data_IF_776890498929
#
_entry.id   IF_776890498929
#
_cell.length_a   1.000
_cell.length_b   1.000
_cell.length_c   1.000
_cell.angle_alpha   90.00
_cell.angle_beta   90.00
_cell.angle_gamma   90.00
#
_symmetry.space_group_name_H-M   'P 1'
#
loop_
_entity.id
_entity.type
_entity.pdbx_description
1 polymer ?
#
# COMPACT_ATOMS: atom_id res chain seq x y z
N UNK A 1 -19.12 5.55 19.82
CA UNK A 1 -19.19 6.50 19.00
C UNK A 1 -18.81 5.64 17.76
N UNK A 2 -19.00 6.25 16.44
CA UNK A 2 -18.58 5.71 15.27
C UNK A 2 -17.46 5.75 14.66
N UNK A 3 -16.31 4.70 14.44
CA UNK A 3 -15.24 4.62 14.16
C UNK A 3 -15.45 5.49 12.90
N UNK A 4 -14.12 6.74 12.55
CA UNK A 4 -14.00 7.14 11.32
C UNK A 4 -12.79 6.02 10.52
N UNK A 5 -12.59 5.64 10.27
CA UNK A 5 -11.96 4.58 9.41
C UNK A 5 -10.80 5.04 7.90
N UNK A 6 -11.02 6.55 8.01
CA UNK A 6 -10.06 7.18 6.88
C UNK A 6 -9.14 7.94 7.47
N UNK A 7 -9.58 8.55 9.43
CA UNK A 7 -8.55 8.86 10.23
C UNK A 7 -7.17 8.17 10.74
N UNK A 8 -6.31 9.12 10.53
CA UNK A 8 -5.00 8.30 11.11
C UNK A 8 -5.45 7.35 12.37
N UNK A 9 -5.91 7.60 13.58
CA UNK A 9 -6.23 7.06 14.57
C UNK A 9 -6.83 5.72 14.62
N UNK A 10 -7.53 5.67 13.73
CA UNK A 10 -8.09 4.46 13.08
C UNK A 10 -7.39 3.12 12.68
N UNK A 11 -6.18 3.69 12.47
CA UNK A 11 -4.63 2.83 11.82
C UNK A 11 -3.83 2.35 12.77
N UNK A 12 -3.47 1.28 13.51
CA UNK A 12 -2.65 0.43 14.56
C UNK A 12 -1.18 1.10 14.08
N UNK A 13 -0.64 2.24 14.14
CA UNK A 13 0.64 2.23 13.93
C UNK A 13 1.84 1.58 13.83
N UNK A 14 1.70 1.62 15.34
CA UNK A 14 3.00 0.95 16.28
C UNK A 14 2.92 -0.62 16.13
N UNK A 15 1.99 -1.15 15.61
CA UNK A 15 1.81 -2.72 15.06
C UNK A 15 2.29 -2.72 14.10
N UNK A 16 2.20 -1.78 13.15
CA UNK A 16 2.82 -1.77 11.50
C UNK A 16 4.21 -1.44 11.45
N UNK A 17 4.50 -0.44 12.03
CA UNK A 17 5.99 -0.26 12.47
C UNK A 17 6.46 -1.07 12.66
N UNK A 18 6.44 -1.75 13.80
CA UNK A 18 7.25 -3.04 14.56
C UNK A 18 7.04 -4.14 13.85
N UNK A 19 6.02 -4.63 12.85
CA UNK A 19 5.70 -5.91 11.62
C UNK A 19 6.60 -5.42 10.57
N UNK A 20 6.83 -4.44 10.48
CA UNK A 20 7.83 -3.95 9.23
C UNK A 20 9.33 -3.83 9.69
N UNK A 21 9.97 -3.51 11.40
CA UNK A 21 10.96 -3.73 11.72
C UNK A 21 11.25 -4.99 11.88
N UNK A 22 10.34 -5.83 11.86
CA UNK A 22 10.79 -7.33 11.95
C UNK A 22 11.03 -7.78 10.55
N UNK A 23 10.38 -7.49 9.70
CA UNK A 23 10.37 -7.97 8.16
C UNK A 23 11.75 -7.63 7.18
N UNK A 24 12.12 -6.34 7.73
CA UNK A 24 13.53 -5.74 7.85
C UNK A 24 14.84 -6.26 8.28
N UNK A 25 14.54 -7.11 9.59
CA UNK A 25 15.10 -7.68 10.10
C UNK A 25 15.41 -9.55 9.31
N UNK A 26 14.79 -9.34 8.63
CA UNK A 26 14.75 -11.04 8.49
C UNK A 26 14.08 -12.27 9.29
N UNK A 27 12.97 -11.28 9.96
CA UNK A 27 11.84 -12.34 10.90
C UNK A 27 10.98 -12.31 9.97
N UNK A 28 9.77 -13.25 9.78
CA UNK A 28 8.48 -13.31 9.73
C UNK A 28 7.16 -12.43 10.81
N UNK A 29 6.24 -12.16 10.18
CA UNK A 29 5.48 -11.81 11.14
C UNK A 29 3.99 -12.37 10.99
N UNK A 30 3.30 -12.52 11.92
CA UNK A 30 1.32 -12.44 11.97
C UNK A 30 1.05 -11.60 11.46
N UNK A 31 0.71 -10.91 10.59
CA UNK A 31 -0.23 -10.02 9.66
C UNK A 31 -1.45 -10.34 10.35
N UNK A 32 -2.22 -8.78 10.41
CA UNK A 32 -3.35 -8.74 10.88
C UNK A 32 -4.39 -9.26 9.72
N UNK A 33 -5.74 -9.72 9.96
CA UNK A 33 -6.32 -9.12 8.80
C UNK A 33 -7.70 -8.67 9.16
N UNK A 34 -8.40 -7.84 8.34
CA UNK A 34 -9.47 -7.35 8.68
C UNK A 34 -11.00 -7.43 7.64
N UNK A 35 -11.95 -7.83 9.35
CA UNK A 35 -13.53 -8.27 8.55
C UNK A 35 -14.43 -7.22 8.26
N UNK A 36 -14.45 -6.65 6.76
CA UNK A 36 -15.02 -5.44 6.44
C UNK A 36 -16.38 -5.60 6.94
N UNK A 37 -17.62 -6.87 6.78
CA UNK A 37 -18.81 -7.13 7.37
C UNK A 37 -19.11 -6.90 8.69
N UNK A 38 -17.89 -7.31 10.17
CA UNK A 38 -18.31 -6.89 11.45
C UNK A 38 -17.36 -5.51 11.54
N UNK A 39 -16.65 -5.18 10.63
CA UNK A 39 -15.84 -3.57 10.37
C UNK A 39 -14.74 -3.45 11.96
N UNK A 40 -13.71 -4.39 11.76
CA UNK A 40 -13.09 -5.09 12.78
C UNK A 40 -12.18 -5.66 13.02
N UNK A 41 -11.11 -5.89 13.22
CA UNK A 41 -9.97 -7.09 12.83
C UNK A 41 -10.29 -8.67 13.53
N UNK A 42 -10.29 -9.31 12.50
CA UNK A 42 -10.37 -10.59 12.39
C UNK A 42 -9.48 -11.19 13.65
N UNK A 43 -9.87 -12.56 13.95
CA UNK A 43 -9.14 -13.62 14.72
C UNK A 43 -8.16 -13.83 13.81
N UNK A 44 -8.37 -14.32 12.68
CA UNK A 44 -7.01 -14.94 11.33
C UNK A 44 -6.21 -13.70 11.33
N UNK A 45 -4.82 -13.88 11.28
CA UNK A 45 -3.82 -13.62 10.60
C UNK A 45 -2.89 -14.70 9.68
N UNK A 46 -2.31 -13.54 8.86
CA UNK A 46 -2.05 -14.21 7.48
C UNK A 46 0.02 -14.31 7.86
N UNK A 47 0.51 -15.56 7.79
CA UNK A 47 1.88 -15.83 8.02
C UNK A 47 2.68 -14.87 6.84
N UNK A 48 3.20 -14.06 7.27
CA UNK A 48 4.06 -13.37 6.08
C UNK A 48 5.71 -13.69 6.55
N UNK A 49 6.59 -14.45 5.51
CA UNK A 49 7.96 -14.01 5.32
C UNK A 49 8.72 -13.09 4.85
N UNK A 50 9.90 -12.90 5.22
CA UNK A 50 10.74 -11.84 4.73
C UNK A 50 11.56 -12.04 3.52
N UNK A 51 11.17 -11.14 2.71
CA UNK A 51 11.21 -11.21 0.73
C UNK A 51 12.44 -10.13 0.42
N UNK A 52 12.62 -10.22 -0.38
CA UNK A 52 13.20 -8.88 -1.46
C UNK A 52 12.74 -7.61 -2.12
N UNK A 53 11.31 -7.63 -2.21
CA UNK A 53 10.71 -6.50 -2.74
C UNK A 53 9.34 -6.04 -1.58
N UNK A 54 8.87 -5.19 -1.00
CA UNK A 54 7.41 -4.76 -0.61
C UNK A 54 7.27 -3.67 -1.49
N UNK A 55 6.03 -3.68 -0.85
CA UNK A 55 4.91 -3.05 -1.38
C UNK A 55 4.00 -2.59 -0.64
N UNK A 56 4.54 -1.39 0.43
CA UNK A 56 3.41 -1.20 1.28
C UNK A 56 2.58 -0.01 0.90
N UNK A 57 1.48 -0.35 0.85
CA UNK A 57 0.37 0.06 0.35
C UNK A 57 -0.84 0.20 1.27
N UNK A 58 -1.14 1.82 1.20
CA UNK A 58 -2.87 2.54 1.93
C UNK A 58 -2.47 3.38 2.22
N UNK A 59 -3.65 3.78 1.73
CA UNK A 59 -4.38 5.44 1.97
C UNK A 59 -3.59 6.32 2.49
N UNK A 60 -2.67 5.85 4.22
CA UNK A 60 -1.94 7.13 5.04
C UNK A 60 -0.43 6.08 5.07
N UNK A 61 -0.40 5.46 4.31
CA UNK A 61 0.90 4.63 4.21
C UNK A 61 2.32 5.87 4.45
N UNK A 62 2.09 7.18 3.63
CA UNK A 62 2.96 8.15 3.49
C UNK A 62 2.44 9.45 4.92
N UNK A 63 1.39 8.88 5.63
CA UNK A 63 1.38 9.85 7.14
C UNK A 63 2.03 9.76 8.38
N UNK A 64 2.55 9.10 9.04
CA UNK A 64 3.92 8.56 9.61
C UNK A 64 4.93 8.97 9.51
N UNK A 65 6.23 9.79 9.97
CA UNK A 65 7.39 9.89 9.70
C UNK A 65 8.32 8.60 9.96
N UNK A 66 8.02 8.13 10.73
CA UNK A 66 8.91 6.74 11.06
C UNK A 66 8.61 5.70 10.02
N UNK A 67 7.26 5.44 9.72
CA UNK A 67 7.19 4.29 9.13
C UNK A 67 7.61 5.00 7.63
N UNK A 68 7.60 6.36 7.24
CA UNK A 68 8.41 6.98 5.54
C UNK A 68 9.95 6.94 5.74
N UNK A 69 10.70 6.76 6.80
CA UNK A 69 11.75 6.64 6.90
C UNK A 69 12.68 5.05 6.95
N UNK A 70 11.55 4.15 7.02
CA UNK A 70 11.60 3.17 6.25
C UNK A 70 11.36 3.02 5.29
N UNK A 71 11.30 3.90 4.03
CA UNK A 71 10.93 3.64 2.40
C UNK A 71 12.01 3.79 1.83
N UNK A 72 12.67 3.35 1.21
CA UNK A 72 13.49 3.25 -0.17
C UNK A 72 12.86 4.40 -1.30
N UNK A 73 11.39 3.97 -1.70
CA UNK A 73 10.84 4.58 -2.34
C UNK A 73 9.61 4.70 -2.56
N UNK A 74 9.19 6.05 -2.11
CA UNK A 74 7.63 6.41 -2.12
C UNK A 74 6.93 6.88 -3.08
N UNK A 75 5.92 5.78 -3.71
CA UNK A 75 5.16 5.93 -4.70
C UNK A 75 4.17 6.74 -4.36
N UNK A 76 3.17 7.87 -4.74
CA UNK A 76 1.52 8.35 -4.90
C UNK A 76 1.07 8.62 -6.15
N UNK A 77 0.05 7.53 -5.91
CA UNK A 77 -1.08 7.70 -7.11
C UNK A 77 -2.03 8.48 -7.10
N UNK A 78 -2.11 9.01 -8.30
CA UNK A 78 -2.68 10.00 -8.30
C UNK A 78 -3.89 10.25 -9.32
N UNK A 79 -5.32 10.33 -8.86
CA UNK A 79 -6.10 10.42 -9.64
C UNK A 79 -7.72 11.76 -9.03
N UNK A 80 -8.39 12.04 -9.97
CA UNK A 80 -9.50 13.17 -9.62
C UNK A 80 -10.31 12.67 -9.03
N UNK A 81 -10.94 13.50 -8.38
CA UNK A 81 -11.81 13.32 -6.88
C UNK A 81 -13.01 12.55 -7.38
N UNK A 82 -13.67 12.77 -8.56
CA UNK A 82 -14.88 12.47 -9.24
C UNK A 82 -14.37 10.95 -9.90
N UNK A 83 -13.81 10.51 -10.64
CA UNK A 83 -13.10 8.98 -11.22
C UNK A 83 -12.70 8.44 -9.68
N UNK A 84 -12.29 8.62 -8.31
CA UNK A 84 -11.99 7.72 -7.72
C UNK A 84 -12.95 7.47 -6.78
N UNK A 85 -14.04 8.81 -7.21
CA UNK A 85 -15.17 8.72 -6.12
C UNK A 85 -16.62 7.59 -7.08
N UNK A 86 -16.01 7.66 -8.34
CA UNK A 86 -16.92 6.51 -9.22
C UNK A 86 -16.20 4.96 -8.86
N UNK A 87 -15.14 4.99 -9.33
CA UNK A 87 -14.47 3.90 -8.50
C UNK A 87 -14.75 3.31 -7.20
N UNK A 88 -15.02 4.01 -6.43
CA UNK A 88 -15.43 3.53 -5.15
C UNK A 88 -16.50 3.37 -5.34
N UNK A 89 -17.63 4.06 -5.98
CA UNK A 89 -19.29 3.75 -6.08
C UNK A 89 -19.67 2.56 -6.54
N UNK A 90 -19.28 2.23 -7.76
CA UNK A 90 -19.21 1.15 -8.27
C UNK A 90 -18.89 -0.30 -7.39
N UNK A 91 -17.88 -0.19 -6.97
CA UNK A 91 -16.83 -1.55 -5.65
C UNK A 91 -18.10 -1.52 -4.69
N UNK A 92 -18.08 -0.52 -3.84
CA UNK A 92 -19.06 -0.59 -2.52
C UNK A 92 -20.49 -0.88 -3.00
N UNK A 93 -20.81 -0.38 -4.08
CA UNK A 93 -22.13 -1.10 -4.32
C UNK A 93 -22.57 -2.71 -4.54
N UNK A 94 -20.95 -2.76 -5.88
CA UNK A 94 -20.80 -4.61 -6.56
C UNK A 94 -20.09 -5.18 -5.62
N UNK A 95 -19.85 -5.02 -4.83
CA UNK A 95 -18.53 -6.09 -4.07
C UNK A 95 -19.41 -6.08 -2.68
N UNK A 96 -19.79 -5.05 -1.78
CA UNK A 96 -20.12 -4.54 -0.68
C UNK A 96 -21.28 -4.59 -0.31
N UNK A 97 -22.41 -4.34 -1.18
CA UNK A 97 -23.66 -4.59 -0.61
C UNK A 97 -24.01 -3.23 -0.90
N UNK A 98 -23.64 -2.17 -0.89
CA UNK A 98 -23.79 -1.14 -0.17
C UNK A 98 -24.81 0.05 -0.85
N UNK A 99 -25.67 1.05 -0.60
CA UNK A 99 -26.58 1.23 -0.83
C UNK A 99 -26.01 2.90 -1.75
N UNK A 100 -26.68 3.57 -2.80
CA UNK A 100 -26.41 4.74 -3.21
C UNK A 100 -26.15 5.79 -2.08
N UNK A 101 -26.89 6.23 -1.64
CA UNK A 101 -27.11 6.95 -0.21
C UNK A 101 -26.28 6.56 0.95
N UNK A 102 -25.64 5.43 0.94
CA UNK A 102 -24.71 5.15 2.48
C UNK A 102 -23.48 5.52 1.80
N UNK A 103 -23.20 5.30 0.37
CA UNK A 103 -22.12 5.78 -0.22
C UNK A 103 -21.47 7.06 -0.05
N UNK A 104 -22.39 8.00 -0.78
CA UNK A 104 -22.96 9.14 -0.82
C UNK A 104 -22.74 10.12 0.64
N UNK A 105 -23.31 9.72 1.55
CA UNK A 105 -23.23 10.35 2.90
C UNK A 105 -21.53 9.65 3.46
N UNK A 106 -20.89 8.38 3.43
CA UNK A 106 -19.80 8.29 4.21
C UNK A 106 -18.76 9.02 2.90
N UNK A 107 -18.83 9.16 1.87
CA UNK A 107 -17.78 10.10 1.10
C UNK A 107 -17.95 11.83 1.35
N UNK A 108 -18.92 12.25 2.04
CA UNK A 108 -19.04 13.44 1.71
C UNK A 108 -19.17 14.14 3.42
N UNK A 109 -19.54 12.92 4.06
CA UNK A 109 -19.11 13.09 5.62
C UNK A 109 -17.85 12.57 6.39
N UNK A 110 -17.15 11.56 5.48
CA UNK A 110 -16.02 11.21 5.97
C UNK A 110 -14.95 11.09 5.29
N UNK A 111 -14.81 10.21 4.17
CA UNK A 111 -13.60 10.28 3.38
C UNK A 111 -13.61 11.56 2.46
N UNK A 112 -14.06 12.56 2.22
CA UNK A 112 -13.23 13.39 1.42
C UNK A 112 -12.67 14.35 2.20
N UNK A 113 -13.12 15.04 3.78
CA UNK A 113 -12.64 15.63 4.75
C UNK A 113 -11.09 14.93 5.41
N UNK A 114 -11.31 13.78 5.46
CA UNK A 114 -10.18 13.07 5.69
C UNK A 114 -9.21 13.53 4.53
N UNK A 115 -9.31 12.81 3.15
CA UNK A 115 -8.83 13.16 1.86
C UNK A 115 -8.15 14.51 2.13
N UNK A 116 -8.56 15.24 1.94
CA UNK A 116 -8.12 17.07 1.97
C UNK A 116 -7.14 16.97 3.49
N UNK A 117 -7.44 16.29 4.58
CA UNK A 117 -6.48 16.70 5.94
C UNK A 117 -5.83 15.76 5.65
N UNK A 118 -5.23 15.11 5.73
CA UNK A 118 -4.57 13.75 5.99
C UNK A 118 -4.00 13.03 5.09
N UNK A 119 -4.38 12.51 3.86
CA UNK A 119 -4.15 12.22 2.83
C UNK A 119 -3.05 12.71 1.87
N UNK A 120 -3.90 13.84 0.79
CA UNK A 120 -4.05 14.72 -0.05
C UNK A 120 -1.81 15.62 0.36
N UNK A 121 -2.27 15.68 1.79
CA UNK A 121 -0.84 16.56 2.00
C UNK A 121 0.18 15.77 2.27
N UNK A 122 0.00 13.94 2.04
CA UNK A 122 0.87 12.99 2.12
C UNK A 122 1.98 13.14 1.00
N UNK A 123 0.79 13.76 -0.59
CA UNK A 123 1.71 13.70 -1.92
C UNK A 123 3.37 14.49 -1.90
N UNK A 124 3.29 15.12 -1.12
CA UNK A 124 4.98 16.07 -1.08
C UNK A 124 5.93 15.50 -0.28
N UNK A 125 5.30 14.24 0.02
CA UNK A 125 6.79 13.25 0.27
C UNK A 125 6.81 11.98 -0.43
N UNK A 126 6.47 12.08 -1.90
CA UNK A 126 6.43 11.21 -2.84
C UNK A 126 7.80 11.40 -3.48
N UNK A 127 8.65 10.21 -3.83
CA UNK A 127 9.77 10.44 -4.63
C UNK A 127 8.82 10.20 -5.84
N UNK A 128 7.87 9.76 -6.69
CA UNK A 128 7.33 9.64 -7.67
C UNK A 128 5.97 10.07 -7.20
N UNK A 129 5.23 10.36 -8.30
CA UNK A 129 4.12 10.74 -8.35
C UNK A 129 3.64 10.18 -9.86
N UNK A 130 2.58 9.15 -9.66
CA UNK A 130 1.69 8.07 -10.87
C UNK A 130 0.59 9.00 -11.43
N UNK A 131 0.32 9.38 -12.19
CA UNK A 131 -1.20 9.84 -12.68
C UNK A 131 -2.13 8.27 -13.12
N UNK A 132 -3.25 8.53 -13.27
CA UNK A 132 -4.16 7.19 -13.93
C UNK A 132 -4.21 6.09 -12.66
N UNK A 133 -3.23 5.80 -12.39
CA UNK A 133 -2.38 4.42 -11.56
C UNK A 133 -2.19 3.28 -11.94
N UNK A 134 -3.53 1.41 -12.00
CA UNK A 134 -3.33 0.76 -12.41
C UNK A 134 -3.28 0.45 -13.85
N UNK A 135 -3.76 1.52 -14.62
CA UNK A 135 -3.59 1.68 -16.05
C UNK A 135 -2.20 2.63 -16.84
N UNK A 136 -1.35 2.82 -16.05
CA UNK A 136 -0.21 3.79 -16.55
C UNK A 136 0.75 2.41 -16.25
N UNK A 137 1.01 1.51 -17.09
CA UNK A 137 1.84 1.12 -18.33
C UNK A 137 3.19 1.33 -18.19
N UNK A 138 3.27 2.80 -18.66
CA UNK A 138 4.97 2.85 -18.43
C UNK A 138 5.11 3.22 -17.20
N UNK A 139 4.17 3.47 -16.05
CA UNK A 139 5.05 3.79 -14.38
C UNK A 139 5.04 2.62 -14.03
N UNK A 140 4.30 1.54 -14.45
CA UNK A 140 4.52 -0.04 -13.88
C UNK A 140 6.24 -0.76 -14.45
N UNK A 141 6.02 -0.24 -15.92
CA UNK A 141 7.51 -0.81 -16.37
C UNK A 141 8.95 -0.09 -15.59
N UNK A 142 8.89 1.18 -15.55
CA UNK A 142 9.89 1.89 -14.64
C UNK A 142 10.14 1.65 -13.40
N UNK A 143 9.00 1.56 -12.53
CA UNK A 143 8.87 0.72 -11.13
C UNK A 143 9.77 -0.56 -11.58
N UNK A 144 9.13 -1.59 -12.06
CA UNK A 144 9.58 -2.78 -12.02
C UNK A 144 11.22 -2.73 -12.61
N UNK A 145 11.54 -2.16 -13.40
CA UNK A 145 12.90 -1.93 -13.73
C UNK A 145 13.94 -1.55 -13.51
N UNK A 146 13.33 -0.19 -12.50
CA UNK A 146 13.81 -0.06 -11.43
C UNK A 146 14.38 -0.86 -10.14
N UNK A 147 13.10 -1.59 -9.50
CA UNK A 147 13.28 -2.90 -9.11
C UNK A 147 13.86 -4.03 -9.21
N UNK A 148 13.72 -4.53 -9.99
CA UNK A 148 14.57 -5.69 -11.01
C UNK A 148 16.21 -5.01 -10.86
N UNK A 149 16.52 -3.79 -11.45
CA UNK A 149 18.08 -3.44 -11.33
C UNK A 149 18.81 -3.23 -9.89
N UNK A 150 17.82 -3.36 -8.46
CA UNK A 150 18.36 -3.49 -7.00
C UNK A 150 18.20 -4.65 -7.08
N UNK A 151 17.42 -6.06 -7.67
CA UNK A 151 17.82 -7.17 -7.30
C UNK A 151 19.12 -8.01 -7.85
N UNK A 152 19.26 -7.23 -8.76
CA UNK A 152 20.41 -7.96 -9.86
C UNK A 152 21.98 -7.29 -9.19
N UNK A 153 21.56 -5.93 -8.22
CA UNK A 153 22.97 -5.70 -8.00
C UNK A 153 23.18 -6.23 -6.83
N UNK A 154 22.64 -6.68 -5.99
CA UNK A 154 22.79 -7.29 -4.65
C UNK A 154 23.55 -8.84 -4.98
N UNK A 155 23.13 -9.53 -5.98
CA UNK A 155 23.06 -10.64 -6.59
C UNK A 155 24.61 -10.65 -7.13
N UNK A 156 25.04 -9.62 -7.03
CA UNK A 156 26.66 -9.47 -8.48
C UNK A 156 27.44 -8.88 -7.12
N UNK A 157 27.11 -8.60 -5.48
CA UNK A 157 27.66 -8.35 -4.58
C UNK A 157 28.48 -6.34 -5.01
N UNK A 158 28.15 -6.24 -5.92
CA UNK A 158 28.28 -4.46 -5.89
C UNK A 158 27.38 -3.34 -4.93
N UNK A 159 28.45 -3.45 -3.83
CA UNK A 159 28.55 -2.20 -2.73
C UNK A 159 28.37 -0.85 -3.79
N UNK A 160 27.49 0.32 -3.52
CA UNK A 160 27.11 1.40 -4.71
C UNK A 160 28.55 2.30 -3.43
N UNK A 161 29.06 2.88 -4.64
CA UNK A 161 30.07 4.01 -4.01
C UNK A 161 29.29 5.16 -3.20
N UNK A 162 28.22 5.49 -3.41
CA UNK A 162 27.32 6.45 -2.08
C UNK A 162 26.89 4.56 -1.53
N UNK A 163 26.88 5.07 -0.12
CA UNK A 163 25.97 3.89 0.87
C UNK A 163 24.86 4.55 0.68
N UNK A 164 23.88 3.74 -0.08
CA UNK A 164 22.03 3.45 0.19
C UNK A 164 22.72 2.23 1.16
N UNK A 165 22.07 2.30 1.93
CA UNK A 165 21.01 1.02 2.54
C UNK A 165 19.80 0.53 2.17
N UNK A 166 19.55 0.32 0.76
CA UNK A 166 18.31 -0.17 0.17
C UNK A 166 18.18 -1.71 1.12
N UNK A 167 17.07 -1.48 1.28
CA UNK A 167 15.85 -2.42 1.95
C UNK A 167 14.91 -3.12 1.63
N UNK A 168 14.65 -3.77 0.76
CA UNK A 168 13.41 -4.56 -0.02
C UNK A 168 13.82 -5.97 0.23
N UNK A 169 12.11 -6.83 0.45
CA UNK A 169 10.99 -6.35 1.95
C UNK A 169 9.62 -7.77 1.67
N UNK A 170 8.59 -7.94 2.14
CA UNK A 170 7.16 -7.94 1.37
C UNK A 170 5.98 -8.15 1.76
N UNK A 171 5.19 -8.10 1.43
CA UNK A 171 3.36 -7.97 1.05
C UNK A 171 2.52 -7.77 2.00
N UNK A 172 0.79 -7.52 1.16
CA UNK A 172 -0.22 -7.37 1.59
C UNK A 172 -0.59 -5.96 1.68
N UNK A 173 -2.17 -6.14 1.65
CA UNK A 173 -3.16 -5.04 1.22
C UNK A 173 -4.09 -3.94 2.67
N UNK A 174 -4.50 -2.90 2.01
CA UNK A 174 -5.78 -2.73 2.25
C UNK A 174 -6.08 -1.41 1.35
N UNK A 175 -5.87 -1.51 -0.38
CA UNK A 175 -6.44 -0.72 -1.08
C UNK A 175 -8.03 -0.95 -1.83
N UNK A 176 -8.12 0.38 -2.22
CA UNK A 176 -9.54 0.18 -2.46
C UNK A 176 -9.87 -0.21 -4.02
N UNK A 177 -8.56 -0.24 -4.49
CA UNK A 177 -7.94 -0.89 -5.81
C UNK A 177 -8.29 0.18 -7.07
N UNK A 178 -7.49 0.12 -8.20
CA UNK A 178 -6.76 -0.90 -8.27
C UNK A 178 -4.73 -0.26 -8.13
N UNK A 179 -4.07 -1.21 -7.81
CA UNK A 179 -2.69 -1.32 -7.61
C UNK A 179 -2.43 -2.60 -8.11
N UNK A 180 -1.99 -3.39 -9.32
CA UNK A 180 -1.89 -4.47 -10.04
C UNK A 180 -0.04 -4.54 -10.19
N UNK A 181 0.50 -5.47 -9.56
CA UNK A 181 1.62 -5.78 -9.97
C UNK A 181 2.27 -7.33 -10.05
N UNK A 182 1.80 -8.20 -11.06
CA UNK A 182 2.04 -9.13 -11.10
C UNK A 182 3.36 -9.61 -10.84
N UNK A 183 3.54 -10.79 -10.28
CA UNK A 183 4.66 -11.73 -9.40
C UNK A 183 4.52 -13.11 -9.65
N UNK A 184 4.67 -13.67 -10.70
CA UNK A 184 4.54 -15.06 -11.01
C UNK A 184 5.90 -15.36 -11.88
N UNK A 185 7.03 -15.69 -10.95
CA UNK A 185 7.87 -16.24 -12.14
C UNK A 185 8.11 -17.51 -11.06
N UNK A 186 7.49 -18.63 -11.52
CA UNK A 186 7.92 -20.15 -11.25
C UNK A 186 8.52 -21.29 -12.17
N UNK A 187 9.60 -20.49 -12.30
CA UNK A 187 10.86 -21.54 -13.28
C UNK A 187 10.93 -22.67 -12.10
N UNK A 188 10.19 -23.79 -12.35
CA UNK A 188 10.40 -25.26 -12.37
C UNK A 188 10.61 -25.91 -13.63
N UNK A 189 11.20 -26.76 -13.93
CA UNK A 189 11.09 -27.70 -14.81
C UNK A 189 9.74 -28.68 -15.36
N UNK A 190 9.30 -28.43 -16.42
CA UNK A 190 8.12 -29.03 -16.81
C UNK A 190 8.94 -29.23 -18.16
N UNK A 191 9.11 -31.00 -18.49
CA UNK A 191 8.57 -31.65 -19.33
C UNK A 191 7.88 -32.59 -18.91
#
# INVERSE_FOLDING_TARGET
MKINYDHPDAFDMPLLEAQLNQLLHRKPIEMPTYDFTQHTRSNETIHVEPADIIILEGILVLFNEDIRNLMDIKVYVDTDDDIRFIRRLERDMKERGRSLDSVINQYLGTVKPMYNQFIEPTKRYADIIVPEGGENDVAIDMLTTKLQSVLNQEKMGFSPIFSFSFRFFRCMTITQNPIVLFGKYKNQYDA
#
